data_IF_536257799370
#
_entry.id   IF_536257799370
#
_cell.length_a   1.000
_cell.length_b   1.000
_cell.length_c   1.000
_cell.angle_alpha   90.00
_cell.angle_beta   90.00
_cell.angle_gamma   90.00
#
_symmetry.space_group_name_H-M   'P 1'
#
loop_
_entity.id
_entity.type
_entity.pdbx_description
1 polymer ?
#
# COMPACT_ATOMS: atom_id res chain seq x y z
N UNK A 1 -3.92 -15.79 8.26
CA UNK A 1 -3.15 -15.43 7.31
C UNK A 1 -2.03 -15.58 7.84
N UNK A 2 -0.44 -15.61 7.16
CA UNK A 2 0.77 -14.90 8.07
C UNK A 2 0.78 -13.93 7.36
N UNK A 3 1.33 -13.16 8.02
CA UNK A 3 1.26 -11.55 7.56
C UNK A 3 3.22 -11.50 7.72
N UNK A 4 4.12 -11.06 6.58
CA UNK A 4 5.51 -11.06 6.48
C UNK A 4 5.63 -9.83 5.76
N UNK A 5 6.64 -8.88 6.08
CA UNK A 5 7.32 -8.02 5.57
C UNK A 5 9.02 -8.40 4.66
N UNK A 6 8.89 -8.81 3.54
CA UNK A 6 10.31 -9.31 2.90
C UNK A 6 10.95 -7.90 2.39
N UNK A 7 12.05 -8.11 2.77
CA UNK A 7 13.29 -7.41 2.26
C UNK A 7 14.31 -7.29 1.48
N UNK A 8 14.00 -7.04 0.43
CA UNK A 8 15.25 -7.90 -0.88
C UNK A 8 16.32 -6.49 -1.02
N UNK A 9 17.35 -6.49 -0.78
CA UNK A 9 18.03 -5.80 -0.58
C UNK A 9 19.15 -6.66 -1.91
N UNK A 10 19.42 -5.75 -2.90
CA UNK A 10 20.56 -6.03 -4.22
C UNK A 10 21.64 -5.34 -3.96
N UNK A 11 22.71 -6.07 -3.64
CA UNK A 11 24.22 -6.18 -2.95
C UNK A 11 24.81 -5.09 -4.29
N UNK A 12 24.55 -5.51 -5.54
CA UNK A 12 25.14 -4.71 -6.65
C UNK A 12 24.96 -3.68 -6.70
N UNK A 13 23.76 -3.12 -6.39
CA UNK A 13 23.42 -1.95 -7.05
C UNK A 13 22.56 -0.71 -5.63
N UNK A 14 22.48 -1.48 -4.51
CA UNK A 14 22.08 -0.77 -3.57
C UNK A 14 20.44 -0.75 -3.42
N UNK A 15 19.57 -1.19 -4.33
CA UNK A 15 18.36 -1.13 -4.79
C UNK A 15 17.40 -2.19 -3.49
N UNK A 16 16.97 -1.16 -2.74
CA UNK A 16 15.94 -2.27 -1.47
C UNK A 16 14.66 -2.05 -2.13
N UNK A 17 13.66 -3.33 -1.75
CA UNK A 17 12.80 -3.21 -2.13
C UNK A 17 11.75 -4.18 -1.29
N UNK A 18 10.96 -3.52 -0.62
CA UNK A 18 9.79 -3.98 0.45
C UNK A 18 8.54 -4.41 -0.10
N UNK A 19 8.58 -5.46 0.20
CA UNK A 19 7.19 -6.46 -0.17
C UNK A 19 6.32 -6.24 1.14
N UNK A 20 5.20 -6.25 1.18
CA UNK A 20 3.85 -6.82 2.19
C UNK A 20 3.36 -8.01 1.92
N UNK A 21 3.25 -9.27 2.21
CA UNK A 21 2.81 -10.30 1.89
C UNK A 21 1.74 -10.73 3.27
N UNK A 22 0.56 -10.90 2.32
CA UNK A 22 -0.66 -11.24 3.13
C UNK A 22 -1.12 -9.89 4.11
N UNK A 23 -0.98 -8.30 3.23
CA UNK A 23 -1.88 -7.32 3.93
C UNK A 23 -2.49 -7.01 2.83
N UNK A 24 -3.80 -6.15 3.57
CA UNK A 24 -4.45 -6.22 2.71
C UNK A 24 -5.20 -4.40 2.99
N UNK A 25 -5.29 -3.45 1.85
CA UNK A 25 -5.44 -2.17 1.95
C UNK A 25 -5.14 -1.11 2.76
N UNK A 26 -4.91 -0.50 3.73
CA UNK A 26 -4.76 0.62 4.23
C UNK A 26 -3.44 0.19 5.11
N UNK A 27 -4.00 -1.68 5.55
CA UNK A 27 -2.67 -2.22 6.67
C UNK A 27 -1.30 -2.36 5.77
N UNK A 28 -1.43 -2.46 4.78
CA UNK A 28 -0.52 -2.66 3.48
C UNK A 28 1.05 -1.08 3.91
N UNK A 29 -0.06 -0.47 4.20
CA UNK A 29 0.84 1.40 3.43
C UNK A 29 1.22 1.52 5.06
N UNK A 30 0.59 0.95 6.30
CA UNK A 30 1.02 1.19 7.47
C UNK A 30 2.27 0.01 7.77
N UNK A 31 2.09 -0.76 7.16
CA UNK A 31 3.19 -1.84 7.84
C UNK A 31 4.29 -1.94 6.97
N UNK A 32 4.63 -0.88 5.47
CA UNK A 32 5.74 -0.67 5.11
C UNK A 32 6.18 0.85 5.51
N UNK A 33 5.42 1.98 6.00
CA UNK A 33 5.99 3.06 6.49
C UNK A 33 7.27 3.32 6.85
N UNK A 34 7.25 2.41 8.64
CA UNK A 34 8.82 2.51 8.88
C UNK A 34 9.43 2.57 8.29
N UNK A 35 9.74 0.91 7.06
CA UNK A 35 10.85 0.98 6.40
C UNK A 35 10.96 1.88 5.43
N UNK A 36 10.10 2.55 4.77
CA UNK A 36 10.76 3.64 3.92
C UNK A 36 10.83 4.90 4.34
N UNK A 37 10.52 5.31 5.74
CA UNK A 37 10.78 6.62 6.41
C UNK A 37 12.68 6.11 6.94
N UNK A 38 13.14 4.79 7.14
CA UNK A 38 14.27 4.68 7.83
C UNK A 38 15.04 4.38 6.68
N UNK A 39 14.59 4.10 5.37
CA UNK A 39 15.05 3.64 3.99
C UNK A 39 15.27 5.39 3.23
N UNK A 40 14.40 6.74 3.59
CA UNK A 40 14.74 7.50 3.01
C UNK A 40 13.45 7.74 1.96
N UNK A 41 14.05 7.84 0.77
CA UNK A 41 13.39 7.84 -0.40
C UNK A 41 13.02 6.43 -1.15
N UNK A 42 11.79 6.33 -1.33
CA UNK A 42 10.35 5.54 -2.54
C UNK A 42 10.80 5.60 -3.26
N UNK A 43 11.49 4.96 -4.85
CA UNK A 43 11.78 5.28 -5.84
C UNK A 43 10.25 5.21 -6.55
N UNK A 44 9.53 3.62 -6.87
CA UNK A 44 9.00 2.99 -7.64
C UNK A 44 7.92 2.14 -6.71
N UNK A 45 6.63 3.04 -6.00
CA UNK A 45 5.53 2.06 -5.84
C UNK A 45 4.85 1.38 -6.30
N UNK A 46 4.74 0.15 -6.00
CA UNK A 46 3.83 -0.71 -7.00
C UNK A 46 3.01 -1.75 -5.87
N UNK A 47 1.41 -1.23 -6.00
CA UNK A 47 0.42 -2.00 -5.67
C UNK A 47 -0.03 -3.32 -5.73
N UNK A 48 -0.03 -4.42 -5.38
CA UNK A 48 -0.53 -6.01 -5.99
C UNK A 48 -2.24 -5.76 -5.67
N UNK A 49 -3.10 -6.20 -6.57
CA UNK A 49 -4.27 -6.52 -6.65
C UNK A 49 -5.18 -6.64 -5.31
N UNK A 50 -4.56 -7.14 -4.60
CA UNK A 50 -4.83 -7.31 -3.60
C UNK A 50 -5.70 -6.15 -2.16
N UNK A 51 -3.64 -5.26 -2.74
CA UNK A 51 -4.17 -3.89 -2.11
C UNK A 51 -5.16 -3.51 -2.51
N UNK A 52 -5.52 -3.04 -3.85
CA UNK A 52 -6.89 -2.24 -4.61
C UNK A 52 -7.64 -2.20 -4.64
N UNK A 53 -8.13 -3.86 -3.92
CA UNK A 53 -9.69 -4.11 -3.72
C UNK A 53 -10.42 -3.04 -2.54
N UNK A 54 -9.97 -2.15 -1.78
CA UNK A 54 -10.40 -1.59 -0.89
C UNK A 54 -10.69 0.21 -1.42
N UNK A 55 -10.25 0.34 -2.69
CA UNK A 55 -10.42 1.88 -3.16
C UNK A 55 -11.40 1.81 -3.88
N UNK A 56 -12.26 0.65 -4.32
CA UNK A 56 -13.51 0.74 -5.20
C UNK A 56 -14.66 1.43 -3.92
N UNK A 57 -14.65 1.40 -3.35
CA UNK A 57 -16.35 1.69 -2.17
C UNK A 57 -16.00 3.54 -2.01
N UNK A 58 -16.30 4.19 -2.47
CA UNK A 58 -16.90 5.21 -1.79
C UNK A 58 -17.20 6.42 -3.08
N UNK A 59 -17.86 5.90 -4.12
CA UNK A 59 -18.82 7.52 -4.62
C UNK A 59 -20.11 7.02 -4.92
N UNK A 60 -21.02 6.34 -3.64
CA UNK A 60 -22.78 6.74 -3.75
C UNK A 60 -22.66 8.41 -3.40
N UNK A 61 -23.04 8.90 -4.49
CA UNK A 61 -23.52 10.65 -4.15
C UNK A 61 -24.94 10.38 -4.17
N UNK A 62 -25.36 10.04 -2.70
CA UNK A 62 -27.02 10.45 -2.80
C UNK A 62 -27.13 11.78 -2.66
N UNK A 63 -27.64 12.32 -4.06
CA UNK A 63 -27.70 13.80 -4.59
C UNK A 63 -29.11 13.95 -3.83
N UNK A 64 -29.34 14.21 -2.21
CA UNK A 64 -31.06 14.61 -2.25
C UNK A 64 -31.23 15.84 -2.63
N UNK A 65 -31.89 15.64 -4.20
CA UNK A 65 -32.23 17.38 -4.43
C UNK A 65 -33.34 17.27 -3.41
N UNK A 66 -33.56 18.45 -2.55
CA UNK A 66 -34.35 18.85 -1.35
C UNK A 66 -35.19 20.73 -2.25
N UNK A 67 -36.14 20.14 -3.34
CA UNK A 67 -37.25 21.54 -3.77
C UNK A 67 -37.97 21.44 -2.39
N UNK A 68 -37.71 22.39 -1.92
CA UNK A 68 -39.19 23.44 -1.96
C UNK A 68 -38.25 25.11 -1.98
#
# INVERSE_FOLDING_TARGET
MERSILIHFDSATGEVRVEAEGFEGVSCLLATQPFEEALGVVGDRRFKDEAQTQQLRTTSTHQTRLRQ
#
